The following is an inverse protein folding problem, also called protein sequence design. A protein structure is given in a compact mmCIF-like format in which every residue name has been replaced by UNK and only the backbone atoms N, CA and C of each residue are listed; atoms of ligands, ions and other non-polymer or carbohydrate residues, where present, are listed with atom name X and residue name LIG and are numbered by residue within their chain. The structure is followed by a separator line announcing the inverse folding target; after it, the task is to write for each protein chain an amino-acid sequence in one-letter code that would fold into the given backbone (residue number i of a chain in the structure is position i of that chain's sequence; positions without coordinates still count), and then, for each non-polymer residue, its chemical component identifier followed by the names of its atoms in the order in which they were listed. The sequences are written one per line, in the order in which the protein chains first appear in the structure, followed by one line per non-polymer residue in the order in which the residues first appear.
data_IF_918329465212
#
_entry.id   IF_918329465212
#
_cell.length_a   1.000
_cell.length_b   1.000
_cell.length_c   1.000
_cell.angle_alpha   90.00
_cell.angle_beta   90.00
_cell.angle_gamma   90.00
#
_symmetry.space_group_name_H-M   'P 1'
#
loop_
_entity.id
_entity.type
_entity.pdbx_description
1 polymer ?
#
# COMPACT_ATOMS: atom_id res chain seq x y z
N UNK A 1 40.58 7.35 -3.78
CA UNK A 1 40.06 5.99 -4.45
C UNK A 1 38.31 6.15 -5.14
N UNK A 2 38.46 6.26 -6.72
CA UNK A 2 37.14 6.14 -7.13
C UNK A 2 36.01 5.31 -6.59
N UNK A 3 35.11 5.37 -6.07
CA UNK A 3 33.57 4.56 -5.38
C UNK A 3 32.70 4.22 -6.40
N UNK A 4 33.23 3.82 -7.97
CA UNK A 4 32.12 3.49 -9.05
C UNK A 4 31.34 2.38 -8.59
N UNK A 5 31.65 1.54 -7.59
CA UNK A 5 30.16 0.55 -7.07
C UNK A 5 29.60 1.30 -5.94
N UNK A 6 30.21 2.01 -5.43
CA UNK A 6 29.51 2.64 -4.26
C UNK A 6 28.10 3.69 -4.84
N UNK A 7 28.79 4.38 -6.06
CA UNK A 7 27.77 5.36 -6.84
C UNK A 7 26.78 4.21 -7.64
N UNK A 8 27.45 3.20 -8.29
CA UNK A 8 26.52 2.22 -8.46
C UNK A 8 25.18 1.88 -8.06
N UNK A 9 25.69 1.26 -6.24
CA UNK A 9 24.68 1.10 -5.44
C UNK A 9 23.88 1.98 -5.06
N UNK A 10 23.78 3.19 -4.82
CA UNK A 10 23.20 4.29 -4.42
C UNK A 10 22.46 4.95 -5.30
N UNK A 11 22.86 4.90 -6.73
CA UNK A 11 21.80 5.43 -7.89
C UNK A 11 20.53 4.07 -8.03
N UNK A 12 21.43 2.69 -7.79
CA UNK A 12 20.00 1.72 -8.35
C UNK A 12 19.40 1.92 -6.93
N UNK A 13 19.94 2.25 -5.08
CA UNK A 13 19.15 2.16 -4.62
C UNK A 13 17.87 3.69 -4.63
N UNK A 14 18.52 4.68 -5.01
CA UNK A 14 17.40 5.65 -5.13
C UNK A 14 16.61 5.24 -6.15
N UNK A 15 16.63 4.53 -7.84
CA UNK A 15 15.87 4.09 -8.55
C UNK A 15 14.77 3.56 -7.47
N UNK A 16 15.20 2.79 -6.91
CA UNK A 16 14.22 1.87 -6.30
C UNK A 16 13.24 2.58 -5.15
N UNK A 17 14.23 3.35 -4.20
CA UNK A 17 13.32 4.26 -3.09
C UNK A 17 12.31 4.75 -3.80
N UNK A 18 12.56 5.52 -5.41
CA UNK A 18 11.52 6.53 -6.33
C UNK A 18 10.31 5.92 -6.32
N UNK A 19 10.53 4.37 -7.24
CA UNK A 19 10.00 3.75 -7.71
C UNK A 19 8.85 3.23 -6.35
N UNK A 20 9.44 3.01 -5.18
CA UNK A 20 8.62 2.24 -3.96
C UNK A 20 7.41 3.48 -3.72
N UNK A 21 7.91 4.77 -3.44
CA UNK A 21 7.26 5.77 -2.79
C UNK A 21 6.06 5.84 -4.12
N UNK A 22 6.58 5.95 -5.33
CA UNK A 22 5.12 6.67 -6.52
C UNK A 22 4.67 5.54 -6.41
N UNK A 23 4.66 4.17 -6.28
CA UNK A 23 3.38 3.30 -6.01
C UNK A 23 3.01 3.45 -5.41
N UNK A 24 3.66 3.44 -3.60
CA UNK A 24 2.94 3.61 -2.88
C UNK A 24 2.12 4.67 -2.76
N UNK A 25 1.54 5.90 -3.59
CA UNK A 25 0.97 7.00 -3.48
C UNK A 25 -0.13 6.54 -4.11
N UNK A 26 0.12 5.73 -5.54
CA UNK A 26 -0.85 5.43 -6.65
C UNK A 26 -1.76 4.39 -5.93
N UNK A 27 -1.08 3.35 -4.96
CA UNK A 27 -1.92 3.03 -4.34
C UNK A 27 -3.06 2.97 -3.12
N UNK A 28 -2.36 4.37 -2.74
CA UNK A 28 -3.19 4.99 -1.85
C UNK A 28 -4.71 5.66 -2.52
N UNK A 29 -4.19 6.33 -3.60
CA UNK A 29 -5.02 6.96 -4.44
C UNK A 29 -6.00 6.29 -4.87
N UNK A 30 -5.55 4.65 -5.16
CA UNK A 30 -6.24 3.75 -6.22
C UNK A 30 -7.25 3.04 -5.00
N UNK A 31 -6.93 3.02 -3.86
CA UNK A 31 -7.82 2.14 -2.77
C UNK A 31 -8.97 3.78 -1.86
N UNK A 32 -8.40 4.90 -2.30
CA UNK A 32 -9.68 6.14 -2.04
C UNK A 32 -10.58 5.74 -3.03
N UNK A 33 -10.01 5.55 -4.43
CA UNK A 33 -10.86 5.78 -5.55
C UNK A 33 -11.48 4.34 -5.41
N UNK A 34 -11.53 2.86 -4.93
CA UNK A 34 -12.19 1.86 -4.93
C UNK A 34 -12.76 1.51 -3.62
N UNK A 35 -12.19 2.06 -3.05
CA UNK A 35 -13.07 1.95 -1.27
C UNK A 35 -14.51 2.01 -1.29
N UNK A 36 -15.19 1.08 -0.28
CA UNK A 36 -16.78 1.14 -0.37
C UNK A 36 -17.08 2.92 0.60
N UNK A 37 -18.14 3.43 -0.17
CA UNK A 37 -17.86 4.82 -0.13
C UNK A 37 -19.60 4.74 1.11
N UNK A 38 -19.51 4.70 1.97
CA UNK A 38 -20.90 5.25 3.49
C UNK A 38 -21.00 6.93 3.54
N UNK A 39 -20.51 7.21 4.12
CA UNK A 39 -20.06 8.30 4.12
C UNK A 39 -18.96 9.56 3.86
N UNK A 40 -18.29 8.57 3.25
CA UNK A 40 -16.94 9.16 2.44
C UNK A 40 -15.39 9.06 3.35
N UNK A 41 -15.51 8.91 4.57
CA UNK A 41 -15.08 9.07 5.78
C UNK A 41 -13.37 7.93 5.65
N UNK A 42 -14.15 6.68 5.33
CA UNK A 42 -13.63 5.79 5.28
C UNK A 42 -12.08 5.51 3.81
N UNK A 43 -13.15 6.09 2.72
CA UNK A 43 -12.43 6.22 1.69
C UNK A 43 -11.01 7.33 1.75
N UNK A 44 -11.28 8.57 2.41
CA UNK A 44 -10.52 9.71 2.63
C UNK A 44 -9.55 9.09 3.76
N UNK A 45 -9.99 8.43 4.22
CA UNK A 45 -8.70 7.72 5.64
C UNK A 45 -7.39 6.54 5.85
N UNK A 46 -7.58 7.16 4.00
CA UNK A 46 -6.32 5.99 3.56
C UNK A 46 -5.10 6.86 3.20
N UNK A 47 -3.92 6.72 3.91
CA UNK A 47 -2.90 7.33 4.36
C UNK A 47 -1.40 6.50 3.46
N UNK A 48 -0.31 6.97 3.13
CA UNK A 48 0.77 6.40 3.20
C UNK A 48 1.80 6.83 3.97
N UNK A 49 2.56 6.11 4.39
CA UNK A 49 3.45 6.49 5.53
C UNK A 49 4.77 5.75 4.88
N UNK A 50 6.09 6.70 5.19
CA UNK A 50 7.43 6.33 4.76
C UNK A 50 7.77 5.96 5.57
N UNK A 51 8.34 4.55 5.78
CA UNK A 51 9.43 3.84 6.78
C UNK A 51 10.87 4.04 6.27
N UNK A 52 11.67 5.13 6.28
CA UNK A 52 13.12 4.54 6.31
C UNK A 52 13.80 3.28 7.05
N UNK A 53 14.26 2.32 6.85
CA UNK A 53 15.20 1.30 7.74
C UNK A 53 16.66 0.88 7.02
N UNK A 54 17.69 1.48 8.06
CA UNK A 54 19.05 1.68 7.84
C UNK A 54 19.10 0.01 7.48
N UNK A 55 19.60 -0.29 6.31
CA UNK A 55 20.55 -1.38 5.78
C UNK A 55 19.24 -2.53 4.81
N UNK A 56 17.84 -2.10 4.99
CA UNK A 56 17.04 -2.67 4.32
C UNK A 56 15.98 -2.07 3.13
N UNK A 57 16.03 -0.89 3.03
CA UNK A 57 15.72 0.08 1.81
C UNK A 57 14.77 0.67 2.42
N UNK A 58 13.77 0.95 1.24
CA UNK A 58 12.96 1.73 2.18
C UNK A 58 11.27 1.47 1.52
N UNK A 59 10.71 1.30 3.02
CA UNK A 59 9.28 1.09 2.81
C UNK A 59 8.05 1.52 3.05
N UNK A 60 7.46 1.48 2.39
CA UNK A 60 6.27 1.89 2.55
C UNK A 60 4.83 1.53 3.25
N UNK A 61 4.37 1.85 4.05
CA UNK A 61 3.04 1.56 4.73
C UNK A 61 1.79 1.93 4.63
N UNK A 62 1.01 1.53 3.98
CA UNK A 62 -0.56 1.62 3.17
C UNK A 62 -1.16 1.49 4.70
N UNK A 63 -1.71 2.52 4.95
CA UNK A 63 -3.02 2.33 6.44
C UNK A 63 -4.00 3.53 6.06
N UNK A 64 -5.57 2.55 6.81
CA UNK A 64 -6.58 3.80 7.21
C UNK A 64 -6.55 4.46 8.31
N UNK A 65 -5.99 5.56 8.67
CA UNK A 65 -6.24 6.11 9.92
C UNK A 65 -7.49 6.73 10.61
N UNK A 66 -8.52 6.55 9.61
CA UNK A 66 -10.04 7.24 9.88
C UNK A 66 -10.46 5.95 10.76
N UNK A 67 -10.40 4.94 10.42
CA UNK A 67 -11.21 3.32 10.20
C UNK A 67 -10.24 2.63 10.15
N UNK A 68 -9.66 2.27 11.22
CA UNK A 68 -8.68 1.12 10.76
C UNK A 68 -9.04 -0.23 11.26
N UNK A 69 -9.81 -0.63 12.39
CA UNK A 69 -10.89 -1.17 12.48
C UNK A 69 -11.99 -2.06 10.93
N UNK A 70 -13.00 -1.26 10.37
CA UNK A 70 -13.36 -1.57 9.22
C UNK A 70 -12.46 -1.58 7.86
N UNK A 71 -11.20 -1.90 7.59
CA UNK A 71 -10.60 -3.09 7.29
C UNK A 71 -10.22 -4.38 7.09
N UNK A 72 -9.99 -4.78 7.96
CA UNK A 72 -10.70 -6.13 8.52
C UNK A 72 -11.46 -7.02 8.31
N UNK A 73 -12.42 -6.06 9.05
CA UNK A 73 -14.25 -6.69 8.76
C UNK A 73 -14.99 -6.59 6.97
N UNK A 74 -14.14 -5.35 6.54
CA UNK A 74 -14.74 -5.16 4.92
C UNK A 74 -13.77 -6.43 4.19
N UNK A 75 -12.60 -6.74 4.70
CA UNK A 75 -11.61 -7.52 3.89
C UNK A 75 -12.10 -8.65 3.91
N UNK A 76 -12.75 -9.12 4.86
CA UNK A 76 -12.52 -10.98 5.60
C UNK A 76 -14.17 -10.88 5.28
N UNK A 77 -14.86 -10.26 5.50
CA UNK A 77 -16.47 -10.08 6.17
C UNK A 77 -16.44 -10.73 7.72
N UNK A 78 -17.62 -10.55 8.08
CA UNK A 78 -17.67 -10.70 10.09
C UNK A 78 -19.13 -11.33 10.17
N UNK A 79 -19.14 -12.45 11.08
CA UNK A 79 -20.63 -12.62 11.69
C UNK A 79 -21.40 -11.22 12.48
N UNK A 80 -22.62 -11.03 12.04
CA UNK A 80 -23.50 -10.19 12.37
C UNK A 80 -24.57 -10.69 13.88
N UNK A 81 -24.69 -9.84 14.47
CA UNK A 81 -24.71 -9.96 16.28
C UNK A 81 -26.51 -10.93 16.05
N UNK A 82 -26.94 -10.52 15.25
CA UNK A 82 -28.63 -11.19 15.00
C UNK A 82 -28.22 -12.85 14.32
N UNK A 83 -27.36 -13.47 14.02
CA UNK A 83 -27.49 -14.00 13.29
C UNK A 83 -26.57 -13.68 11.96
N UNK A 84 -26.04 -14.67 11.08
CA UNK A 84 -25.89 -14.81 9.54
C UNK A 84 -24.57 -13.81 9.11
N UNK A 85 -23.70 -13.49 7.95
CA UNK A 85 -23.01 -12.89 7.56
C UNK A 85 -22.56 -11.87 6.73
N UNK A 86 -22.04 -10.93 7.14
CA UNK A 86 -21.72 -10.11 6.23
C UNK A 86 -20.60 -10.62 5.48
N UNK A 87 -21.15 -10.40 4.04
CA UNK A 87 -20.34 -10.62 3.06
C UNK A 87 -19.10 -9.58 3.01
N UNK A 88 -17.87 -10.40 2.75
CA UNK A 88 -16.27 -9.83 2.20
C UNK A 88 -16.47 -8.54 1.09
N UNK A 89 -16.15 -7.35 0.96
CA UNK A 89 -15.35 -6.53 0.16
C UNK A 89 -14.48 -6.56 -0.12
N UNK A 90 -13.36 -7.09 -0.70
CA UNK A 90 -11.75 -7.29 -0.47
C UNK A 90 -11.17 -6.15 -1.62
N UNK A 91 -10.91 -5.49 -0.95
CA UNK A 91 -10.12 -3.88 -2.15
C UNK A 91 -8.61 -3.43 -1.81
N UNK A 92 -8.72 -4.02 -0.55
CA UNK A 92 -7.33 -4.10 0.12
C UNK A 92 -6.06 -4.74 -0.54
N UNK A 93 -6.31 -5.95 -0.46
CA UNK A 93 -6.21 -6.99 -1.45
C UNK A 93 -5.39 -6.91 -2.93
N UNK A 94 -6.49 -6.52 -3.63
CA UNK A 94 -6.66 -6.31 -5.18
C UNK A 94 -5.86 -5.01 -5.49
N UNK A 95 -5.77 -3.97 -4.44
CA UNK A 95 -4.60 -2.84 -4.70
C UNK A 95 -3.54 -3.27 -4.00
N UNK A 96 -3.06 -3.91 -3.24
CA UNK A 96 -1.74 -4.55 -2.81
C UNK A 96 -1.44 -5.27 -4.02
N UNK A 97 -1.65 -6.05 -4.85
CA UNK A 97 -1.17 -6.60 -5.90
C UNK A 97 -1.05 -6.04 -6.98
N UNK A 98 -1.75 -5.35 -7.34
CA UNK A 98 -1.33 -4.17 -8.54
C UNK A 98 -0.54 -3.47 -7.68
N UNK A 99 -0.38 -2.98 -7.09
CA UNK A 99 1.32 -2.21 -6.81
C UNK A 99 2.10 -3.06 -6.46
N UNK A 100 2.44 -4.12 -6.25
CA UNK A 100 3.43 -5.18 -6.06
C UNK A 100 3.53 -5.27 -7.68
N UNK A 101 2.43 -5.81 -8.95
CA UNK A 101 3.24 -5.88 -9.86
C UNK A 101 3.15 -5.05 -10.92
N UNK A 102 2.90 -3.93 -10.42
CA UNK A 102 3.75 -2.86 -10.45
C UNK A 102 5.45 -2.04 -10.69
N UNK A 103 5.23 -2.47 -9.27
CA UNK A 103 7.04 -2.64 -8.66
C UNK A 103 7.64 -3.50 -9.37
N UNK A 104 7.23 -4.83 -9.54
CA UNK A 104 8.22 -5.91 -10.20
C UNK A 104 7.98 -5.90 -11.47
N UNK A 105 7.33 -4.91 -12.32
CA UNK A 105 7.66 -4.51 -13.47
C UNK A 105 8.73 -3.42 -13.97
N UNK A 106 8.56 -2.49 -12.61
CA UNK A 106 9.43 -1.58 -12.94
C UNK A 106 11.14 -1.40 -12.58
N UNK A 107 11.02 -2.41 -11.67
CA UNK A 107 12.21 -2.90 -10.90
C UNK A 107 12.78 -4.06 -11.77
N UNK A 108 11.99 -4.72 -12.49
CA UNK A 108 12.57 -5.60 -13.65
C UNK A 108 12.96 -6.88 -12.99
N UNK A 109 12.55 -8.17 -13.22
CA UNK A 109 13.02 -9.41 -13.00
C UNK A 109 11.29 -10.16 -13.87
#
# INVERSE_FOLDING_TARGET
MTAVAREFVVEKQLTASTAVKRIGRKAAANLRAKSPVKSGEYAKGWGMREKKSLGVGTTVEIKNTAKPSLTHLLENGHELRQGGFAPAIPHIRPAFEQAADELRKELGE
#
